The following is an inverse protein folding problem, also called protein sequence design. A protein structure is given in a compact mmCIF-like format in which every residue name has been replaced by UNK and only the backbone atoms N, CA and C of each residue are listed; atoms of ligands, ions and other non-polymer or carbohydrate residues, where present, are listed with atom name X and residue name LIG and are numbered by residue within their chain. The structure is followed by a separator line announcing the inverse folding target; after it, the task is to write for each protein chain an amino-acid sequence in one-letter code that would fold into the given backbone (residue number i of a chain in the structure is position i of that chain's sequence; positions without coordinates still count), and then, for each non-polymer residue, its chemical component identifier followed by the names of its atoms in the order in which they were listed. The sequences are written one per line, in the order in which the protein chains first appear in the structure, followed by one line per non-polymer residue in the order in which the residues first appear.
data_IF_108661605321
#
_entry.id   IF_108661605321
#
_cell.length_a   1.000
_cell.length_b   1.000
_cell.length_c   1.000
_cell.angle_alpha   90.00
_cell.angle_beta   90.00
_cell.angle_gamma   90.00
#
_symmetry.space_group_name_H-M   'P 1'
#
loop_
_entity.id
_entity.type
_entity.pdbx_description
1 polymer ?
#
# COMPACT_ATOMS: atom_id res chain seq x y z
N UNK A 1 -5.11 2.90 -25.81
CA UNK A 1 -4.06 3.18 -25.07
C UNK A 1 -3.06 2.32 -26.04
N UNK A 2 -2.51 3.22 -26.77
CA UNK A 2 -0.86 2.97 -27.85
C UNK A 2 -0.21 2.73 -27.23
N UNK A 3 0.59 0.93 -26.67
CA UNK A 3 1.49 0.63 -26.44
C UNK A 3 2.63 1.16 -27.13
N UNK A 4 2.99 1.93 -26.98
CA UNK A 4 4.15 2.52 -27.75
C UNK A 4 5.35 1.65 -27.63
N UNK A 5 6.16 0.51 -28.33
CA UNK A 5 7.53 -0.16 -27.88
C UNK A 5 8.51 0.95 -28.03
N UNK A 6 8.71 1.31 -26.99
CA UNK A 6 10.04 1.86 -26.29
C UNK A 6 10.76 0.63 -26.67
N UNK A 7 12.18 0.96 -27.61
CA UNK A 7 13.53 0.06 -27.37
C UNK A 7 14.27 0.10 -26.55
N UNK A 8 13.59 -0.02 -25.47
CA UNK A 8 14.06 -0.16 -24.07
C UNK A 8 15.66 -1.44 -24.01
N UNK A 9 16.59 -0.89 -24.16
CA UNK A 9 18.02 -2.48 -24.05
C UNK A 9 17.58 -2.46 -22.76
N UNK A 10 16.98 -4.05 -22.59
CA UNK A 10 16.46 -4.70 -21.73
C UNK A 10 17.81 -5.09 -21.07
N UNK A 11 18.13 -4.82 -19.45
CA UNK A 11 19.31 -5.40 -19.19
C UNK A 11 19.11 -6.74 -18.80
N UNK A 12 19.90 -7.46 -17.98
CA UNK A 12 19.73 -8.86 -18.10
C UNK A 12 18.21 -9.08 -17.03
N UNK A 13 18.07 -10.43 -17.38
CA UNK A 13 16.80 -10.77 -16.98
C UNK A 13 17.08 -11.28 -15.66
N UNK A 14 15.93 -11.30 -14.64
CA UNK A 14 15.95 -11.13 -13.58
C UNK A 14 15.95 -12.93 -13.04
N UNK A 15 15.05 -13.26 -14.12
CA UNK A 15 14.50 -15.00 -13.78
C UNK A 15 14.57 -15.22 -15.06
N UNK A 16 15.76 -16.41 -15.70
CA UNK A 16 15.78 -17.32 -16.86
C UNK A 16 14.72 -18.77 -16.63
N UNK A 17 14.04 -19.02 -17.72
CA UNK A 17 14.09 -20.28 -17.49
C UNK A 17 14.33 -20.96 -19.07
N UNK A 18 15.38 -21.68 -19.32
CA UNK A 18 16.47 -21.99 -20.42
C UNK A 18 15.98 -23.56 -20.68
N UNK A 19 15.92 -23.83 -21.65
CA UNK A 19 15.77 -25.36 -22.35
C UNK A 19 17.54 -26.10 -22.13
N UNK A 20 18.51 -25.49 -22.15
CA UNK A 20 19.84 -25.74 -21.76
C UNK A 20 20.14 -25.85 -20.78
N UNK A 21 19.24 -25.21 -19.56
CA UNK A 21 19.72 -25.83 -18.23
C UNK A 21 18.32 -26.54 -17.74
N UNK A 22 17.71 -27.43 -18.21
CA UNK A 22 17.03 -28.01 -18.24
C UNK A 22 15.01 -27.93 -17.51
N UNK A 23 15.49 -26.39 -17.62
CA UNK A 23 14.22 -25.55 -16.96
C UNK A 23 12.55 -26.38 -16.80
N UNK A 24 12.81 -26.59 -18.39
CA UNK A 24 11.27 -27.69 -18.23
C UNK A 24 10.78 -28.94 -18.59
N UNK A 25 11.72 -29.69 -17.40
CA UNK A 25 12.24 -31.59 -17.48
C UNK A 25 11.06 -32.29 -16.73
N UNK A 26 10.53 -31.84 -15.63
CA UNK A 26 9.23 -32.09 -15.12
C UNK A 26 8.12 -32.41 -16.45
N UNK A 27 8.01 -31.49 -17.10
CA UNK A 27 6.75 -31.84 -18.07
C UNK A 27 7.27 -33.33 -18.77
N UNK A 28 5.51 -33.77 -18.46
CA UNK A 28 6.20 -35.22 -19.12
C UNK A 28 6.25 -35.15 -20.82
N UNK A 29 7.17 -36.46 -21.54
CA UNK A 29 7.19 -36.34 -22.48
C UNK A 29 6.05 -37.38 -23.49
N UNK A 30 5.09 -37.10 -23.71
CA UNK A 30 4.19 -37.86 -24.46
C UNK A 30 4.05 -37.79 -25.84
N UNK A 31 4.32 -38.41 -26.57
CA UNK A 31 3.67 -38.42 -28.02
C UNK A 31 2.63 -38.70 -28.10
N UNK A 32 1.53 -39.17 -27.39
CA UNK A 32 0.54 -39.63 -27.30
C UNK A 32 -0.75 -38.96 -26.82
N UNK A 33 -1.26 -37.93 -26.98
CA UNK A 33 -2.27 -37.36 -25.76
C UNK A 33 -2.35 -36.34 -24.98
N UNK A 34 -3.32 -35.42 -24.44
CA UNK A 34 -3.22 -34.68 -23.41
C UNK A 34 -2.41 -34.68 -22.43
N UNK A 35 -1.63 -33.58 -22.16
CA UNK A 35 -0.85 -33.67 -20.79
C UNK A 35 -1.99 -33.01 -19.79
N UNK A 36 -2.31 -33.76 -18.61
CA UNK A 36 -3.21 -33.65 -17.62
C UNK A 36 -2.97 -31.95 -17.27
N UNK A 37 -4.40 -31.64 -17.08
CA UNK A 37 -4.16 -30.17 -16.38
C UNK A 37 -3.77 -30.09 -14.81
N UNK A 38 -2.51 -29.71 -14.91
CA UNK A 38 -1.79 -29.62 -13.02
C UNK A 38 -0.98 -28.74 -13.82
N UNK A 39 -0.24 -28.47 -12.41
CA UNK A 39 0.80 -27.82 -11.93
C UNK A 39 2.19 -27.71 -12.58
N UNK A 40 3.19 -27.05 -13.04
CA UNK A 40 4.53 -28.08 -13.43
C UNK A 40 5.55 -27.21 -12.83
N UNK A 41 6.52 -27.84 -12.53
CA UNK A 41 7.76 -26.90 -11.34
C UNK A 41 8.62 -26.52 -12.42
N UNK A 42 8.79 -25.59 -12.99
CA UNK A 42 10.16 -24.83 -13.46
C UNK A 42 11.09 -24.45 -13.08
N UNK A 43 12.02 -24.86 -13.47
CA UNK A 43 13.22 -24.21 -12.50
C UNK A 43 14.26 -23.08 -13.35
N UNK A 44 14.40 -22.33 -12.87
CA UNK A 44 14.74 -21.08 -13.24
C UNK A 44 16.62 -21.29 -13.22
N UNK A 45 17.26 -20.71 -14.07
CA UNK A 45 18.90 -20.71 -13.61
C UNK A 45 19.51 -20.28 -12.63
N UNK A 46 18.71 -19.16 -11.98
CA UNK A 46 18.89 -19.14 -10.23
C UNK A 46 18.91 -20.15 -9.57
N UNK A 47 18.48 -21.38 -9.67
CA UNK A 47 18.13 -22.40 -8.92
C UNK A 47 17.06 -22.27 -8.40
N UNK A 48 16.08 -21.14 -8.18
CA UNK A 48 14.90 -21.20 -7.85
C UNK A 48 13.61 -21.99 -8.76
N UNK A 49 12.65 -22.41 -8.07
CA UNK A 49 11.66 -22.92 -8.34
C UNK A 49 10.38 -22.53 -8.75
N UNK A 50 9.51 -22.53 -10.02
CA UNK A 50 8.25 -21.53 -9.93
C UNK A 50 7.71 -23.01 -10.25
N UNK A 51 6.05 -22.69 -9.90
CA UNK A 51 4.54 -23.19 -10.17
C UNK A 51 4.02 -22.53 -11.55
N UNK A 52 4.45 -23.24 -12.52
CA UNK A 52 3.31 -23.21 -13.76
C UNK A 52 2.32 -23.60 -14.27
N UNK A 53 0.98 -22.98 -14.30
CA UNK A 53 -0.22 -23.76 -14.10
C UNK A 53 -0.61 -24.06 -15.87
N UNK A 54 -1.14 -25.01 -16.14
CA UNK A 54 -1.33 -25.30 -17.64
C UNK A 54 -3.07 -25.38 -17.82
N UNK A 55 -3.14 -24.74 -18.91
CA UNK A 55 -4.97 -25.19 -19.30
C UNK A 55 -4.84 -25.53 -20.70
N UNK A 56 -5.83 -26.00 -21.51
CA UNK A 56 -5.83 -26.80 -22.18
C UNK A 56 -4.50 -27.19 -23.16
N UNK A 57 -4.00 -27.95 -22.79
CA UNK A 57 -2.73 -28.21 -23.25
C UNK A 57 -3.06 -29.68 -24.11
N UNK A 58 -3.11 -29.51 -25.48
CA UNK A 58 -2.60 -30.53 -26.20
C UNK A 58 -1.54 -30.88 -26.71
N UNK A 59 -1.09 -32.11 -26.41
CA UNK A 59 0.08 -32.90 -26.92
C UNK A 59 0.97 -32.11 -27.06
N UNK A 60 1.67 -31.81 -25.50
CA UNK A 60 2.78 -31.13 -25.23
C UNK A 60 4.02 -32.32 -25.53
N UNK A 61 4.91 -31.84 -25.29
CA UNK A 61 6.59 -32.70 -24.54
C UNK A 61 7.55 -31.58 -24.74
N UNK A 62 8.52 -32.38 -23.52
CA UNK A 62 9.98 -31.97 -23.97
C UNK A 62 10.83 -32.82 -25.28
N UNK A 63 11.30 -32.28 -26.27
CA UNK A 63 11.94 -32.62 -27.35
C UNK A 63 12.92 -31.71 -26.83
N UNK A 64 14.40 -32.39 -27.02
CA UNK A 64 15.72 -32.00 -26.58
C UNK A 64 16.06 -30.72 -25.78
N UNK A 65 14.82 -30.60 -24.44
CA UNK A 65 14.96 -29.91 -23.72
C UNK A 65 13.86 -28.94 -23.90
N UNK A 66 13.21 -28.72 -24.74
CA UNK A 66 12.17 -27.69 -25.31
C UNK A 66 10.98 -27.79 -24.72
N UNK A 67 10.30 -27.03 -24.51
CA UNK A 67 8.98 -26.95 -24.38
C UNK A 67 8.14 -26.71 -25.65
N UNK A 68 7.69 -27.93 -25.98
CA UNK A 68 7.13 -28.07 -27.34
C UNK A 68 5.60 -28.15 -27.31
N UNK A 69 4.96 -28.05 -28.31
CA UNK A 69 3.09 -27.73 -28.57
C UNK A 69 3.02 -28.28 -30.03
N UNK A 70 2.18 -29.76 -29.90
CA UNK A 70 2.40 -30.04 -31.11
C UNK A 70 1.05 -29.58 -31.48
N UNK A 71 0.01 -29.12 -31.06
CA UNK A 71 -1.51 -28.78 -31.67
C UNK A 71 -1.58 -27.85 -30.83
N UNK A 72 -2.28 -27.01 -31.60
CA UNK A 72 -2.96 -25.50 -31.05
C UNK A 72 -4.07 -25.09 -30.02
N UNK A 73 -3.63 -24.00 -29.17
CA UNK A 73 -4.27 -23.94 -28.42
C UNK A 73 -4.24 -23.78 -26.82
N UNK A 74 -2.96 -24.44 -26.80
CA UNK A 74 -2.54 -25.04 -24.93
C UNK A 74 -2.02 -23.22 -24.86
N UNK A 75 -2.30 -23.49 -23.17
CA UNK A 75 -2.27 -22.57 -22.52
C UNK A 75 -0.99 -22.64 -21.27
N UNK A 76 0.17 -22.10 -21.24
CA UNK A 76 0.59 -22.01 -19.76
C UNK A 76 0.65 -20.58 -19.17
N UNK A 77 0.31 -20.57 -17.90
CA UNK A 77 0.24 -19.48 -16.78
C UNK A 77 1.38 -19.37 -15.83
N UNK A 78 1.68 -18.45 -15.74
CA UNK A 78 2.86 -18.30 -15.05
C UNK A 78 2.49 -17.99 -13.22
N UNK A 79 3.68 -18.28 -12.65
CA UNK A 79 3.44 -17.60 -11.32
C UNK A 79 3.13 -16.19 -11.01
N UNK A 80 2.82 -15.71 -9.91
CA UNK A 80 2.81 -14.24 -9.28
C UNK A 80 4.50 -14.05 -9.24
N UNK A 81 5.31 -13.10 -10.11
CA UNK A 81 6.47 -12.47 -9.74
C UNK A 81 5.86 -10.94 -8.46
N UNK A 82 6.69 -10.95 -7.89
CA UNK A 82 7.08 -9.98 -7.09
C UNK A 82 7.71 -8.86 -7.84
N UNK A 83 6.79 -8.51 -8.36
CA UNK A 83 7.39 -7.14 -9.00
C UNK A 83 6.09 -6.15 -9.51
N UNK A 84 6.47 -4.95 -8.26
CA UNK A 84 5.41 -4.16 -8.00
C UNK A 84 5.18 -2.44 -8.76
N UNK A 85 6.28 -2.49 -10.19
CA UNK A 85 6.31 -1.68 -10.98
C UNK A 85 6.21 -2.54 -12.66
N UNK A 86 5.98 -3.84 -12.21
CA UNK A 86 5.64 -4.84 -13.67
C UNK A 86 6.70 -5.00 -13.70
N UNK A 87 6.83 -5.87 -14.86
CA UNK A 87 7.68 -6.51 -15.84
C UNK A 87 7.84 -6.71 -17.34
N UNK A 88 8.76 -7.10 -17.76
CA UNK A 88 8.60 -7.43 -19.49
C UNK A 88 8.32 -9.16 -19.48
N UNK A 89 8.73 -9.45 -20.60
CA UNK A 89 8.48 -10.48 -20.43
C UNK A 89 9.12 -11.57 -21.88
N UNK A 90 10.20 -11.56 -22.31
CA UNK A 90 10.93 -12.29 -23.70
C UNK A 90 10.86 -13.91 -23.59
N UNK A 91 10.60 -14.18 -24.87
CA UNK A 91 10.17 -15.67 -25.20
C UNK A 91 11.08 -15.76 -26.75
N UNK A 92 12.14 -16.43 -26.29
CA UNK A 92 12.91 -16.89 -27.51
C UNK A 92 12.37 -18.76 -27.95
N UNK A 93 12.37 -19.09 -29.11
CA UNK A 93 11.44 -19.99 -29.59
C UNK A 93 11.77 -20.10 -31.13
N UNK A 94 11.76 -21.60 -31.49
CA UNK A 94 11.98 -22.25 -32.45
C UNK A 94 10.49 -22.42 -33.23
N UNK A 95 9.86 -22.15 -34.41
CA UNK A 95 9.08 -22.29 -35.05
C UNK A 95 9.28 -23.32 -36.72
N UNK A 96 8.46 -24.60 -36.90
CA UNK A 96 8.63 -25.70 -37.82
C UNK A 96 7.94 -25.56 -38.95
N UNK A 97 6.90 -24.56 -39.12
CA UNK A 97 5.99 -24.06 -40.02
C UNK A 97 5.20 -22.99 -39.49
N UNK A 98 4.57 -22.56 -40.51
CA UNK A 98 3.37 -21.54 -41.36
C UNK A 98 2.39 -21.62 -39.99
N UNK A 99 2.53 -20.69 -38.99
CA UNK A 99 1.78 -20.99 -38.34
C UNK A 99 1.30 -19.59 -37.28
N UNK A 100 0.30 -19.18 -36.72
CA UNK A 100 -0.05 -18.43 -35.85
C UNK A 100 0.62 -18.29 -34.45
N UNK A 101 1.36 -16.52 -34.21
CA UNK A 101 2.47 -17.34 -33.60
C UNK A 101 2.48 -16.88 -32.03
N UNK A 102 3.13 -17.23 -30.84
CA UNK A 102 2.94 -17.44 -29.77
C UNK A 102 2.18 -15.92 -28.85
N UNK A 103 1.79 -15.85 -28.37
CA UNK A 103 1.32 -14.95 -27.70
C UNK A 103 1.29 -15.01 -26.42
N UNK A 104 0.82 -13.39 -25.69
CA UNK A 104 0.85 -13.63 -23.93
C UNK A 104 -0.70 -13.03 -23.84
N UNK A 105 -1.01 -13.74 -23.08
CA UNK A 105 -2.45 -13.18 -22.75
C UNK A 105 -2.48 -12.36 -21.38
N UNK A 106 -2.77 -11.64 -20.91
CA UNK A 106 -3.39 -11.14 -19.57
C UNK A 106 -4.73 -10.26 -19.77
N UNK A 107 -5.89 -11.49 -18.86
CA UNK A 107 -7.27 -11.15 -18.69
C UNK A 107 -7.63 -9.64 -18.88
N UNK A 108 -7.09 -8.84 -18.45
CA UNK A 108 -7.02 -7.64 -18.29
C UNK A 108 -6.51 -6.89 -19.23
N UNK A 109 -5.60 -6.92 -20.56
CA UNK A 109 -5.25 -6.35 -21.61
C UNK A 109 -5.71 -7.02 -22.57
N UNK A 110 -6.93 -6.47 -23.28
CA UNK A 110 -7.94 -6.70 -24.39
C UNK A 110 -7.79 -6.84 -25.82
N UNK A 111 -6.08 -6.26 -25.67
CA UNK A 111 -5.70 -6.26 -27.22
C UNK A 111 -4.34 -6.29 -27.29
N UNK A 112 -3.76 -7.63 -27.55
CA UNK A 112 -2.54 -8.32 -27.68
C UNK A 112 -2.07 -7.79 -29.06
N UNK A 113 -0.41 -6.62 -28.62
CA UNK A 113 0.21 -6.25 -29.90
C UNK A 113 1.20 -7.52 -30.24
N UNK A 114 0.92 -8.22 -31.23
CA UNK A 114 2.05 -9.34 -31.69
C UNK A 114 3.00 -8.58 -32.35
N UNK A 115 4.60 -8.25 -31.89
CA UNK A 115 5.42 -7.64 -32.58
C UNK A 115 6.49 -8.65 -33.24
N UNK A 116 6.09 -9.91 -33.53
CA UNK A 116 6.86 -10.60 -34.12
C UNK A 116 6.83 -10.51 -35.55
N UNK A 117 7.50 -11.33 -36.33
CA UNK A 117 7.84 -11.07 -38.26
C UNK A 117 6.25 -12.10 -38.21
N UNK A 118 5.81 -11.44 -39.32
CA UNK A 118 4.45 -11.68 -40.29
C UNK A 118 4.34 -13.26 -40.57
N UNK A 119 5.23 -14.06 -41.10
CA UNK A 119 5.55 -14.99 -41.91
C UNK A 119 6.74 -15.77 -41.29
N UNK A 120 6.22 -17.22 -41.04
CA UNK A 120 7.25 -18.09 -40.54
C UNK A 120 7.22 -19.07 -41.06
N UNK A 121 9.11 -19.56 -41.66
CA UNK A 121 9.30 -20.47 -42.85
C UNK A 121 10.09 -21.65 -42.56
N UNK A 122 10.52 -21.55 -41.60
CA UNK A 122 11.71 -22.59 -41.34
C UNK A 122 12.14 -22.28 -40.13
N UNK A 123 12.70 -23.41 -38.79
CA UNK A 123 13.44 -23.81 -37.87
C UNK A 123 14.41 -22.39 -37.64
N UNK A 124 13.48 -21.18 -37.79
CA UNK A 124 14.61 -20.39 -37.13
C UNK A 124 14.19 -19.76 -35.88
N UNK A 125 15.00 -19.15 -35.17
CA UNK A 125 14.76 -18.79 -34.05
C UNK A 125 14.09 -16.91 -33.68
N UNK A 126 13.37 -16.82 -33.08
CA UNK A 126 12.66 -15.41 -32.94
C UNK A 126 12.37 -15.34 -31.57
N UNK A 127 12.18 -14.00 -31.34
CA UNK A 127 11.79 -13.64 -30.38
C UNK A 127 10.58 -12.84 -30.00
N UNK A 128 10.09 -12.60 -28.85
CA UNK A 128 8.84 -11.38 -28.76
C UNK A 128 8.79 -10.77 -27.70
N UNK A 129 8.65 -10.03 -26.89
CA UNK A 129 8.48 -8.83 -25.99
C UNK A 129 7.81 -8.60 -25.76
N UNK A 130 7.38 -8.94 -24.31
CA UNK A 130 5.81 -8.30 -24.41
C UNK A 130 6.10 -7.39 -22.73
N UNK A 131 5.87 -6.44 -21.69
CA UNK A 131 5.13 -5.32 -21.17
C UNK A 131 4.33 -5.67 -19.99
N UNK A 132 4.54 -5.95 -19.15
CA UNK A 132 3.28 -5.89 -18.09
C UNK A 132 3.39 -5.25 -16.67
N UNK A 133 2.14 -4.16 -16.78
CA UNK A 133 2.63 -3.14 -16.21
C UNK A 133 2.29 -3.34 -14.82
N UNK A 134 1.54 -4.46 -14.03
CA UNK A 134 1.31 -5.03 -12.75
C UNK A 134 2.23 -6.05 -12.48
N UNK A 135 1.83 -6.50 -11.27
CA UNK A 135 2.53 -7.65 -10.51
C UNK A 135 1.91 -9.29 -10.90
N UNK A 136 0.67 -9.20 -12.06
CA UNK A 136 -0.07 -9.99 -12.16
C UNK A 136 0.51 -10.74 -13.08
N UNK A 137 0.41 -12.00 -12.77
CA UNK A 137 0.37 -13.60 -13.65
C UNK A 137 0.45 -13.24 -15.12
N UNK A 138 1.13 -13.81 -16.04
CA UNK A 138 0.80 -13.63 -17.18
C UNK A 138 0.02 -15.32 -18.21
N UNK A 139 -0.41 -15.34 -18.67
CA UNK A 139 -0.59 -16.38 -19.61
C UNK A 139 0.00 -16.59 -21.06
N UNK A 140 0.40 -17.42 -21.40
CA UNK A 140 0.68 -17.48 -22.69
C UNK A 140 0.43 -18.69 -23.46
N UNK A 141 0.26 -18.60 -24.55
CA UNK A 141 -0.76 -19.31 -25.31
C UNK A 141 0.55 -20.11 -26.31
N UNK A 142 0.74 -21.22 -26.68
CA UNK A 142 1.36 -21.95 -27.17
C UNK A 142 0.78 -22.33 -28.79
N UNK A 143 1.53 -21.96 -29.49
CA UNK A 143 0.98 -22.25 -31.04
C UNK A 143 1.23 -23.70 -31.45
N UNK A 144 0.49 -24.32 -32.59
CA UNK A 144 0.86 -25.60 -32.48
C UNK A 144 2.58 -25.33 -33.63
N UNK A 145 3.55 -26.71 -33.22
CA UNK A 145 5.06 -26.63 -33.81
C UNK A 145 5.95 -25.83 -33.35
N UNK A 146 5.61 -24.81 -32.29
CA UNK A 146 6.64 -23.87 -31.26
C UNK A 146 7.62 -25.18 -30.73
N UNK A 147 8.75 -24.61 -30.28
CA UNK A 147 9.42 -24.97 -29.63
C UNK A 147 9.92 -24.26 -28.45
N UNK A 148 9.65 -23.79 -27.76
CA UNK A 148 9.93 -22.43 -26.44
C UNK A 148 11.73 -23.06 -26.09
N UNK A 149 12.56 -22.30 -26.25
CA UNK A 149 14.18 -22.28 -26.03
C UNK A 149 14.47 -21.97 -24.53
N UNK A 150 13.49 -20.60 -24.48
CA UNK A 150 13.83 -19.45 -22.86
C UNK A 150 12.79 -18.79 -22.90
N UNK A 151 12.16 -18.45 -21.66
CA UNK A 151 11.14 -17.55 -21.02
C UNK A 151 12.16 -16.47 -20.39
N UNK A 152 12.01 -15.56 -20.17
CA UNK A 152 13.03 -14.42 -19.73
C UNK A 152 12.19 -13.65 -19.46
N UNK A 153 12.09 -13.40 -17.72
CA UNK A 153 11.73 -12.45 -16.86
C UNK A 153 12.43 -11.46 -16.40
N UNK A 154 11.99 -9.67 -17.24
CA UNK A 154 12.81 -8.68 -16.54
C UNK A 154 12.31 -7.42 -15.76
N UNK A 155 12.62 -8.09 -14.16
CA UNK A 155 11.37 -7.35 -13.55
C UNK A 155 11.95 -5.64 -13.04
N UNK A 156 10.87 -4.92 -12.97
CA UNK A 156 10.90 -3.87 -13.39
C UNK A 156 11.18 -2.95 -11.49
N UNK A 157 13.18 -2.42 -11.77
CA UNK A 157 13.25 -2.03 -10.07
C UNK A 157 12.42 -1.41 -9.18
N UNK A 158 12.58 -1.40 -8.22
CA UNK A 158 12.01 -0.60 -7.30
C UNK A 158 12.75 0.63 -6.35
N UNK A 159 12.73 1.53 -7.50
CA UNK A 159 13.90 2.65 -6.88
C UNK A 159 13.68 3.32 -5.85
N UNK A 160 14.51 3.97 -5.35
CA UNK A 160 14.22 4.72 -3.64
C UNK A 160 14.55 5.95 -3.64
N UNK A 161 13.40 6.76 -3.12
CA UNK A 161 13.32 8.25 -2.90
C UNK A 161 13.64 8.67 -1.23
N UNK A 162 13.99 9.47 -1.77
CA UNK A 162 14.65 9.93 -0.16
C UNK A 162 14.36 11.54 0.03
N UNK A 163 13.48 11.41 1.28
CA UNK A 163 12.88 13.07 2.04
C UNK A 163 13.41 13.12 2.99
N UNK A 164 13.46 14.39 3.26
CA UNK A 164 13.49 15.60 4.17
C UNK A 164 12.48 15.80 5.14
N UNK A 165 11.88 15.95 5.98
CA UNK A 165 11.19 16.93 6.56
C UNK A 165 11.30 18.56 6.71
N UNK A 166 12.32 19.39 5.92
CA UNK A 166 12.97 20.09 5.69
C UNK A 166 13.12 20.65 4.11
N UNK A 167 12.50 19.74 3.63
CA UNK A 167 12.58 19.73 1.81
C UNK A 167 11.93 20.71 1.64
N UNK A 168 12.03 21.59 0.93
CA UNK A 168 10.98 22.75 0.30
C UNK A 168 10.50 22.23 -1.45
N UNK A 169 11.14 20.96 -2.01
CA UNK A 169 10.91 20.36 -3.15
C UNK A 169 9.81 19.25 -3.09
N UNK A 170 9.79 18.62 -1.94
CA UNK A 170 9.43 17.75 -1.80
C UNK A 170 8.51 16.89 -2.73
N UNK A 171 7.34 17.71 -2.70
CA UNK A 171 6.05 17.61 -3.57
C UNK A 171 6.64 17.58 -5.01
N UNK A 172 7.45 18.11 -5.49
CA UNK A 172 7.54 18.09 -7.00
C UNK A 172 8.88 16.28 -6.99
N UNK A 173 9.59 16.14 -6.43
CA UNK A 173 10.35 15.08 -6.26
C UNK A 173 9.54 13.81 -5.89
N UNK A 174 8.39 13.99 -5.31
CA UNK A 174 7.41 12.67 -4.77
C UNK A 174 6.93 12.27 -6.07
N UNK A 175 6.16 14.00 -6.70
CA UNK A 175 5.60 13.48 -7.98
C UNK A 175 5.86 12.40 -9.32
N UNK A 176 7.66 12.84 -9.32
CA UNK A 176 8.29 12.23 -9.93
C UNK A 176 7.49 10.52 -10.82
N UNK A 177 7.51 9.93 -8.77
CA UNK A 177 7.58 8.92 -8.58
C UNK A 177 5.99 8.50 -8.66
N UNK A 178 4.90 9.32 -9.40
CA UNK A 178 3.35 8.91 -9.01
C UNK A 178 2.88 7.39 -9.43
N UNK A 179 2.65 7.18 -9.09
CA UNK A 179 1.88 5.13 -9.51
C UNK A 179 2.86 4.27 -9.42
N UNK A 180 3.81 5.13 -8.82
CA UNK A 180 5.44 4.17 -9.02
C UNK A 180 5.27 3.38 -7.54
N UNK A 181 5.92 1.96 -7.56
CA UNK A 181 6.59 1.48 -6.05
C UNK A 181 7.59 2.37 -5.50
N UNK A 182 8.01 2.38 -4.54
CA UNK A 182 9.39 2.94 -4.08
C UNK A 182 9.83 2.32 -2.76
N UNK A 183 11.40 2.35 -2.52
CA UNK A 183 11.31 2.17 -1.22
C UNK A 183 11.62 4.06 -0.30
N UNK A 184 10.56 4.13 -0.08
CA UNK A 184 10.34 5.59 0.32
C UNK A 184 11.11 6.01 2.17
N UNK A 185 12.13 6.58 1.86
CA UNK A 185 12.76 6.65 2.95
C UNK A 185 12.66 8.65 3.40
N UNK A 186 12.28 8.28 4.36
CA UNK A 186 11.91 9.74 5.30
C UNK A 186 12.91 10.09 6.42
N UNK A 187 13.37 11.12 5.90
CA UNK A 187 14.70 11.96 7.19
C UNK A 187 13.92 13.13 8.22
N UNK A 188 13.15 12.24 9.17
CA UNK A 188 12.64 13.04 10.09
C UNK A 188 12.58 11.95 11.69
N UNK A 189 13.29 12.64 12.69
CA UNK A 189 13.34 11.72 13.54
C UNK A 189 11.57 11.76 14.66
N UNK A 190 11.39 10.95 15.53
CA UNK A 190 10.14 10.70 16.21
C UNK A 190 11.01 10.07 17.51
N UNK A 191 10.67 10.69 18.63
CA UNK A 191 11.03 10.17 19.80
C UNK A 191 9.76 9.37 20.57
N UNK A 192 9.79 8.62 21.07
CA UNK A 192 9.18 7.68 21.69
C UNK A 192 9.40 7.90 23.55
N UNK A 193 8.40 8.94 23.80
CA UNK A 193 8.14 9.49 24.97
C UNK A 193 6.93 10.04 25.29
N UNK A 194 5.72 9.42 24.39
CA UNK A 194 4.56 9.51 24.78
C UNK A 194 4.10 11.04 24.52
N UNK A 195 4.93 11.39 22.93
CA UNK A 195 4.67 12.47 22.42
C UNK A 195 3.49 12.27 21.05
N UNK A 196 2.87 12.86 21.25
CA UNK A 196 2.00 12.48 19.51
C UNK A 196 2.37 13.47 18.42
N UNK A 197 2.32 12.82 17.68
CA UNK A 197 3.29 13.78 16.10
C UNK A 197 2.19 13.50 15.25
N UNK A 198 2.34 14.57 14.38
CA UNK A 198 1.68 14.65 13.51
C UNK A 198 2.49 14.20 11.71
N UNK A 199 1.00 13.31 11.21
CA UNK A 199 2.27 13.19 9.78
C UNK A 199 1.04 12.72 8.98
N UNK A 200 1.37 12.67 7.35
CA UNK A 200 1.02 12.70 6.04
C UNK A 200 2.05 12.32 5.02
N UNK A 201 1.42 11.54 4.65
CA UNK A 201 2.50 10.11 3.61
C UNK A 201 1.77 10.07 2.45
N UNK A 202 2.36 10.13 0.67
CA UNK A 202 1.76 10.44 -0.14
C UNK A 202 1.56 8.97 -0.52
N UNK A 203 0.98 7.75 0.10
CA UNK A 203 1.16 6.60 0.00
C UNK A 203 0.08 6.08 0.73
N UNK A 204 -0.37 4.91 0.67
CA UNK A 204 -1.53 3.73 2.14
C UNK A 204 0.09 3.11 2.55
N UNK A 205 -0.18 2.60 3.99
CA UNK A 205 0.89 2.07 4.68
C UNK A 205 -0.06 1.15 5.76
N UNK A 206 -0.14 0.04 5.80
CA UNK A 206 -1.34 -1.17 6.27
C UNK A 206 -0.46 -1.01 7.83
N UNK A 207 -1.17 -1.31 8.60
CA UNK A 207 -0.84 -1.57 10.20
C UNK A 207 0.07 -2.36 10.41
N UNK A 208 0.48 -3.84 9.62
CA UNK A 208 1.65 -4.43 9.92
C UNK A 208 2.91 -3.74 9.90
N UNK A 209 2.49 -3.05 8.55
CA UNK A 209 3.88 -2.22 7.94
C UNK A 209 3.93 -1.09 8.79
N UNK A 210 3.33 -0.41 9.61
CA UNK A 210 3.09 0.91 10.77
C UNK A 210 3.90 -0.02 11.69
N UNK A 211 3.20 -1.18 12.42
CA UNK A 211 3.96 -1.56 13.55
C UNK A 211 5.79 -1.89 13.13
N UNK A 212 5.81 -2.64 11.79
CA UNK A 212 7.44 -3.11 11.29
C UNK A 212 8.11 -1.45 11.66
N UNK A 213 7.64 -0.24 11.15
CA UNK A 213 8.35 0.51 10.78
C UNK A 213 8.67 1.78 12.33
N UNK A 214 7.59 1.67 12.86
CA UNK A 214 7.50 2.79 14.51
C UNK A 214 7.43 1.84 15.30
N UNK A 215 7.83 0.64 15.27
CA UNK A 215 8.74 -0.48 16.31
C UNK A 215 7.42 -0.85 17.38
N UNK A 216 6.37 -1.45 17.40
CA UNK A 216 5.97 -2.49 17.74
C UNK A 216 4.55 -2.99 17.99
N UNK A 217 3.56 -3.66 18.62
CA UNK A 217 2.47 -3.71 18.50
C UNK A 217 1.01 -2.18 19.02
N UNK A 218 1.91 -1.42 19.47
CA UNK A 218 0.82 -0.48 20.31
C UNK A 218 1.34 0.67 19.43
N UNK A 219 1.53 1.19 18.39
CA UNK A 219 1.65 2.37 17.34
C UNK A 219 0.43 2.71 17.32
N UNK A 220 0.28 3.74 17.93
CA UNK A 220 -1.10 4.95 18.02
C UNK A 220 -1.37 5.42 16.48
N UNK A 221 -2.48 5.20 16.18
CA UNK A 221 -2.91 6.43 15.11
C UNK A 221 -4.30 6.92 15.24
N UNK A 222 -4.27 8.26 15.04
CA UNK A 222 -5.40 8.40 14.76
C UNK A 222 -5.57 9.66 13.71
N UNK A 223 -7.05 9.91 13.55
CA UNK A 223 -7.60 10.49 12.64
C UNK A 223 -8.56 11.21 13.41
N UNK A 224 -8.86 12.94 12.72
CA UNK A 224 -10.22 13.81 13.13
C UNK A 224 -11.14 13.15 13.41
N UNK A 225 -12.09 13.58 14.37
CA UNK A 225 -13.69 12.74 14.38
C UNK A 225 -14.70 13.83 14.32
N UNK A 226 -14.70 14.36 14.81
CA UNK A 226 -15.39 16.24 15.73
C UNK A 226 -15.05 16.72 16.13
N UNK A 227 -15.84 17.69 16.42
CA UNK A 227 -15.47 19.13 17.29
C UNK A 227 -16.74 19.04 18.37
N UNK A 228 -16.57 19.11 20.03
CA UNK A 228 -17.57 19.50 20.48
C UNK A 228 -16.66 20.88 21.74
N UNK A 229 -17.79 21.41 21.39
CA UNK A 229 -17.10 23.13 21.88
C UNK A 229 -15.42 23.70 21.43
N UNK A 230 -14.53 24.06 22.33
CA UNK A 230 -13.22 23.83 22.33
C UNK A 230 -12.15 22.51 21.98
N UNK A 231 -13.01 21.76 21.66
CA UNK A 231 -12.20 19.90 21.67
C UNK A 231 -11.87 19.40 20.62
N UNK A 232 -11.17 19.39 19.88
CA UNK A 232 -11.12 18.53 18.65
C UNK A 232 -11.12 16.81 19.40
N UNK A 233 -11.82 16.05 18.70
CA UNK A 233 -11.74 14.60 19.29
C UNK A 233 -11.15 13.69 17.94
N UNK A 234 -10.39 12.89 18.34
CA UNK A 234 -9.36 11.68 17.60
C UNK A 234 -10.00 10.58 17.63
N UNK A 235 -10.51 9.97 16.52
CA UNK A 235 -10.70 8.47 16.77
C UNK A 235 -9.55 7.16 16.13
N UNK A 236 -9.13 6.25 17.34
CA UNK A 236 -8.23 5.08 16.04
C UNK A 236 -8.90 4.89 14.88
N UNK A 237 -7.56 4.47 14.19
CA UNK A 237 -7.61 3.77 13.09
C UNK A 237 -6.26 2.83 12.93
N UNK A 238 -6.40 1.80 12.40
CA UNK A 238 -5.62 1.24 11.79
C UNK A 238 -4.67 1.39 10.49
N UNK A 239 -4.73 1.81 9.67
CA UNK A 239 -4.10 2.20 8.83
C UNK A 239 -4.03 3.38 7.91
N UNK A 240 -2.99 3.42 7.69
CA UNK A 240 -2.68 5.11 7.13
C UNK A 240 -3.23 5.23 5.71
N UNK A 241 -3.79 6.14 5.30
CA UNK A 241 -3.95 6.29 3.52
C UNK A 241 -3.26 7.36 2.65
N UNK A 242 -3.15 7.45 1.76
CA UNK A 242 -2.35 7.99 0.97
C UNK A 242 -2.69 9.31 1.21
N UNK A 243 -1.99 10.50 1.63
CA UNK A 243 -2.78 11.94 1.55
C UNK A 243 -3.62 12.59 2.56
N UNK A 244 -3.61 11.44 3.64
CA UNK A 244 -4.83 11.53 4.52
C UNK A 244 -3.79 12.36 5.98
N UNK A 245 -4.28 13.69 7.26
CA UNK A 245 -3.48 13.51 7.87
C UNK A 245 -3.78 13.27 8.97
N UNK A 246 -2.77 12.47 9.93
CA UNK A 246 -3.23 11.84 11.29
C UNK A 246 -2.22 12.49 12.30
N UNK A 247 -3.01 11.84 13.50
CA UNK A 247 -1.59 12.04 14.44
C UNK A 247 -1.42 10.34 14.54
N UNK A 248 -0.38 10.54 14.82
CA UNK A 248 0.44 9.07 15.50
C UNK A 248 1.57 8.96 16.47
N UNK A 249 1.66 8.55 17.35
CA UNK A 249 2.69 7.82 19.01
C UNK A 249 3.68 7.17 18.69
N UNK A 250 4.52 7.04 18.18
CA UNK A 250 5.27 5.95 18.05
C UNK A 250 5.82 5.14 19.18
N UNK A 251 6.25 3.69 19.26
CA UNK A 251 6.48 3.39 20.51
C UNK A 251 8.40 3.08 20.25
N UNK A 252 8.60 3.72 19.29
CA UNK A 252 10.63 3.71 19.39
C UNK A 252 11.46 5.13 18.98
N UNK A 253 12.42 4.87 19.72
CA UNK A 253 12.98 6.50 18.99
C UNK A 253 13.46 6.24 17.73
N UNK A 254 13.52 6.82 16.46
CA UNK A 254 14.11 6.63 15.14
C UNK A 254 14.10 7.98 14.83
N UNK A 255 15.69 7.85 14.01
CA UNK A 255 16.07 8.95 13.72
C UNK A 255 15.52 9.54 11.88
N UNK A 256 15.21 8.22 11.22
CA UNK A 256 14.36 8.22 9.70
C UNK A 256 13.64 6.72 9.84
N UNK A 257 12.60 6.83 9.01
CA UNK A 257 11.91 5.89 8.49
C UNK A 257 12.13 5.36 7.08
N UNK A 258 11.88 3.73 7.38
CA UNK A 258 12.33 3.22 5.75
C UNK A 258 10.69 2.67 5.79
N UNK A 259 9.87 2.63 4.58
CA UNK A 259 8.88 2.42 3.84
C UNK A 259 9.22 1.44 2.77
N UNK A 260 9.13 -0.01 2.73
CA UNK A 260 9.60 -0.80 1.66
C UNK A 260 8.59 -0.81 0.71
N UNK A 261 8.70 -0.89 -0.64
CA UNK A 261 8.00 -1.28 -1.76
C UNK A 261 6.13 -0.46 -1.54
N UNK A 262 6.53 0.98 -1.18
CA UNK A 262 5.15 1.70 -1.33
C UNK A 262 4.81 2.76 -2.67
N UNK A 263 3.65 2.39 -2.76
CA UNK A 263 2.82 2.76 -3.82
C UNK A 263 2.52 4.52 -4.05
N UNK A 264 3.67 5.19 -4.66
CA UNK A 264 3.04 6.97 -4.30
C UNK A 264 1.70 7.32 -5.11
N UNK A 265 1.11 7.99 -4.36
CA UNK A 265 -0.51 8.15 -4.76
C UNK A 265 -0.60 9.80 -4.94
N UNK A 266 -0.31 10.44 -5.58
CA UNK A 266 0.00 12.43 -5.81
C UNK A 266 -1.30 12.59 -6.55
N UNK A 267 -2.39 11.59 -6.93
CA UNK A 267 -3.29 12.04 -7.92
C UNK A 267 -4.45 12.80 -7.55
N UNK A 268 -4.45 13.81 -8.26
CA UNK A 268 -5.88 14.82 -8.31
C UNK A 268 -5.70 15.54 -7.15
N UNK A 269 -5.72 15.03 -5.82
CA UNK A 269 -4.97 16.24 -4.20
C UNK A 269 -4.15 15.32 -3.52
N UNK A 270 -3.52 15.70 -3.57
CA UNK A 270 -1.97 14.95 -3.18
C UNK A 270 -2.08 15.08 -1.59
N UNK A 271 -2.32 16.11 -1.19
CA UNK A 271 -3.35 16.12 0.42
C UNK A 271 -4.78 16.18 0.76
N UNK A 272 -5.35 15.54 1.61
CA UNK A 272 -6.91 15.84 1.55
C UNK A 272 -6.40 16.68 3.14
N UNK A 273 -7.91 17.63 2.95
CA UNK A 273 -8.32 17.75 4.13
C UNK A 273 -9.12 17.14 5.30
N UNK A 274 -9.55 17.20 6.25
CA UNK A 274 -10.43 16.31 7.02
C UNK A 274 -10.89 17.20 8.46
N UNK A 275 -12.13 17.33 8.45
CA UNK A 275 -12.76 17.98 8.98
C UNK A 275 -13.98 18.95 9.03
N UNK A 276 -14.92 19.15 9.82
CA UNK A 276 -15.93 20.23 9.62
C UNK A 276 -16.06 21.30 10.20
N UNK A 277 -17.12 21.73 10.24
CA UNK A 277 -17.57 23.27 10.82
C UNK A 277 -16.96 24.76 10.81
N UNK A 278 -15.36 24.04 9.89
CA UNK A 278 -14.80 25.22 9.78
C UNK A 278 -13.03 24.81 10.50
N UNK A 279 -13.18 23.53 11.18
CA UNK A 279 -11.83 23.09 11.99
C UNK A 279 -11.37 21.98 10.84
N UNK A 280 -10.46 22.06 10.48
CA UNK A 280 -9.76 20.85 9.69
C UNK A 280 -8.33 20.33 10.54
N UNK A 281 -7.68 19.47 9.83
CA UNK A 281 -6.64 18.64 9.71
C UNK A 281 -6.01 18.68 8.30
N UNK A 282 -5.22 19.30 7.89
CA UNK A 282 -4.53 19.69 6.21
C UNK A 282 -3.11 19.26 6.47
N UNK A 283 -2.63 17.90 5.49
CA UNK A 283 -1.98 17.73 5.72
C UNK A 283 -0.82 18.75 4.55
N UNK A 284 1.36 18.06 4.67
CA UNK A 284 1.85 18.78 3.73
C UNK A 284 2.86 18.21 3.56
N UNK A 285 3.31 17.44 2.59
CA UNK A 285 4.55 16.74 2.12
C UNK A 285 5.83 17.70 2.11
N UNK A 286 5.74 18.58 2.05
CA UNK A 286 6.88 19.83 1.93
C UNK A 286 7.23 20.59 2.89
N UNK A 287 8.35 21.40 2.95
CA UNK A 287 8.35 22.45 3.92
C UNK A 287 7.01 23.85 3.84
N UNK A 288 6.46 24.13 4.56
CA UNK A 288 5.32 25.15 4.29
C UNK A 288 5.34 26.26 4.91
N UNK A 289 4.76 27.10 4.75
CA UNK A 289 4.96 28.39 5.57
C UNK A 289 3.22 28.60 5.67
N UNK A 290 2.81 28.71 7.31
CA UNK A 290 1.80 28.74 7.49
C UNK A 290 1.15 30.38 7.81
N UNK A 291 -0.35 30.40 7.72
CA UNK A 291 -1.14 31.49 8.07
C UNK A 291 -0.43 32.77 9.51
N UNK A 292 0.08 33.69 10.17
CA UNK A 292 0.37 33.52 10.98
C UNK A 292 -0.77 34.90 11.87
N UNK A 293 -1.85 34.66 10.68
CA UNK A 293 -3.71 35.28 11.26
C UNK A 293 -4.12 34.93 12.67
N UNK A 294 -3.58 33.99 12.71
CA UNK A 294 -4.15 33.13 14.00
C UNK A 294 -4.56 31.79 13.74
N UNK A 295 -4.93 31.41 12.04
CA UNK A 295 -6.56 30.92 12.05
C UNK A 295 -5.49 29.24 11.23
N UNK A 296 -3.92 29.42 11.73
CA UNK A 296 -3.36 27.74 11.30
C UNK A 296 -3.02 27.75 13.14
N UNK A 297 -2.80 26.62 12.86
CA UNK A 297 -1.97 26.15 14.37
C UNK A 297 -1.01 24.74 13.70
N UNK A 298 -0.30 24.37 14.56
CA UNK A 298 0.67 23.10 14.88
C UNK A 298 0.38 22.65 15.87
N UNK A 299 0.72 20.94 16.10
CA UNK A 299 0.77 20.64 17.23
C UNK A 299 2.63 20.65 17.69
N UNK A 300 2.75 21.06 18.60
CA UNK A 300 4.51 20.86 19.00
C UNK A 300 4.86 20.24 20.31
N UNK A 301 6.06 20.68 20.95
CA UNK A 301 6.25 20.01 22.00
C UNK A 301 5.00 19.40 23.37
N UNK A 302 4.96 18.59 24.21
CA UNK A 302 4.21 18.66 25.06
C UNK A 302 2.71 18.22 25.01
N UNK A 303 2.18 17.77 24.04
CA UNK A 303 1.07 17.95 23.01
C UNK A 303 0.04 18.89 23.55
N UNK A 304 0.80 20.32 23.04
CA UNK A 304 0.38 21.47 23.15
C UNK A 304 0.27 22.01 21.28
N UNK A 305 -1.34 22.78 21.30
CA UNK A 305 -1.11 23.89 19.93
C UNK A 305 -0.60 24.89 20.17
N UNK A 306 0.20 25.12 19.13
CA UNK A 306 1.19 26.62 18.72
C UNK A 306 0.28 27.10 17.60
N UNK A 307 0.37 28.90 17.77
CA UNK A 307 -0.02 29.48 16.80
C UNK A 307 1.51 29.98 15.93
N UNK A 308 1.78 29.89 14.62
CA UNK A 308 2.63 30.78 13.91
C UNK A 308 2.52 32.46 14.18
N UNK A 309 3.60 32.66 14.37
CA UNK A 309 3.92 34.11 14.41
C UNK A 309 4.61 34.62 12.71
N UNK A 310 4.81 35.60 13.12
CA UNK A 310 5.22 36.52 11.50
C UNK A 310 6.52 36.38 11.33
N UNK A 311 7.18 35.62 12.84
CA UNK A 311 8.88 35.52 12.14
C UNK A 311 9.07 34.37 12.82
N UNK A 312 8.38 33.02 12.51
CA UNK A 312 8.46 31.63 12.72
C UNK A 312 6.90 30.97 12.59
N UNK A 313 6.72 31.10 11.16
CA UNK A 313 5.36 30.63 10.80
C UNK A 313 5.99 29.31 9.32
N UNK A 314 7.14 29.05 9.76
CA UNK A 314 7.50 27.56 8.85
C UNK A 314 7.26 26.09 9.50
N UNK A 315 6.37 25.53 9.01
CA UNK A 315 6.88 24.40 9.52
C UNK A 315 7.34 23.07 8.55
N UNK A 316 7.62 22.78 8.88
CA UNK A 316 8.74 21.16 7.92
C UNK A 316 7.53 20.22 7.56
N UNK A 317 7.84 19.52 6.50
CA UNK A 317 7.10 18.64 5.58
C UNK A 317 7.05 17.34 6.19
N UNK A 318 5.47 16.77 5.93
CA UNK A 318 5.06 15.07 6.09
C UNK A 318 4.76 15.52 7.19
N UNK A 319 3.84 16.93 7.32
CA UNK A 319 3.40 16.77 9.03
C UNK A 319 1.72 17.38 8.50
N UNK A 320 0.99 17.62 9.57
CA UNK A 320 -0.61 18.16 9.63
C UNK A 320 -0.31 19.26 10.45
N UNK A 321 -0.90 20.49 9.86
CA UNK A 321 -1.12 22.01 10.36
C UNK A 321 -2.83 21.95 10.79
N UNK A 322 -3.26 22.58 11.68
CA UNK A 322 -4.94 22.76 11.93
C UNK A 322 -5.13 24.06 11.31
N UNK A 323 -6.35 23.86 10.92
CA UNK A 323 -7.27 25.15 10.34
C UNK A 323 -8.42 25.71 11.79
N UNK A 324 -8.39 26.40 11.80
CA UNK A 324 -9.87 27.07 12.46
C UNK A 324 -10.14 28.17 12.22
N UNK A 325 -11.60 28.07 12.28
CA UNK A 325 -12.45 29.24 12.12
C UNK A 325 -12.27 30.56 12.32
N UNK A 326 -12.26 32.01 12.06
CA UNK A 326 -11.49 33.23 12.76
C UNK A 326 -12.11 33.26 13.45
N UNK A 327 -13.54 32.74 13.76
CA UNK A 327 -14.41 33.00 15.47
C UNK A 327 -14.06 32.50 16.62
N UNK A 328 -12.68 31.19 16.25
CA UNK A 328 -12.19 30.46 17.20
C UNK A 328 -10.78 31.06 17.78
N UNK A 329 -10.42 32.28 16.69
CA UNK A 329 -8.81 33.22 17.03
C UNK A 329 -8.72 33.70 18.53
N UNK A 330 -7.67 33.34 19.29
CA UNK A 330 -7.83 34.06 20.56
C UNK A 330 -8.31 32.90 21.40
N UNK A 331 -8.77 32.07 21.55
CA UNK A 331 -9.05 30.91 22.03
C UNK A 331 -8.35 29.55 22.15
N UNK A 332 -8.39 28.94 23.69
CA UNK A 332 -7.66 28.36 23.84
C UNK A 332 -8.61 26.87 23.37
N UNK A 333 -7.66 26.22 22.36
CA UNK A 333 -8.08 24.86 21.78
C UNK A 333 -7.89 23.54 22.42
N UNK A 334 -8.21 22.54 22.90
CA UNK A 334 -7.89 21.58 23.23
C UNK A 334 -8.23 20.27 22.16
N UNK A 335 -7.14 18.95 22.57
CA UNK A 335 -7.79 17.63 21.77
C UNK A 335 -7.90 16.42 22.89
N UNK A 336 -8.30 15.44 22.38
CA UNK A 336 -8.46 14.46 22.86
C UNK A 336 -8.66 13.31 22.08
N UNK A 337 -7.81 12.18 22.46
CA UNK A 337 -7.16 11.16 21.56
C UNK A 337 -7.80 9.75 22.15
N UNK A 338 -8.44 10.17 23.62
CA UNK A 338 -8.67 8.60 24.06
C UNK A 338 -10.04 8.72 24.08
N UNK A 339 -11.09 9.47 24.32
CA UNK A 339 -12.61 9.30 24.36
C UNK A 339 -12.97 8.83 23.06
N UNK A 340 -13.14 7.38 23.31
CA UNK A 340 -14.10 6.27 22.11
C UNK A 340 -15.47 6.66 22.16
N UNK A 341 -15.86 7.50 21.57
CA UNK A 341 -17.11 7.86 21.30
C UNK A 341 -18.03 6.62 20.95
N UNK A 342 -17.86 5.63 20.42
CA UNK A 342 -18.47 4.65 20.05
C UNK A 342 -18.26 3.23 21.18
N UNK A 343 -18.05 3.15 22.23
CA UNK A 343 -17.37 2.06 23.10
C UNK A 343 -18.32 2.48 24.52
N UNK A 344 -19.38 1.08 24.64
CA UNK A 344 -19.95 1.17 25.78
C UNK A 344 -18.77 0.26 26.61
N UNK A 345 -18.04 0.82 27.38
CA UNK A 345 -16.83 0.43 28.46
C UNK A 345 -17.48 -0.33 29.34
N UNK A 346 -17.60 -1.42 29.30
CA UNK A 346 -18.20 -2.55 30.61
C UNK A 346 -17.22 -2.47 31.70
N UNK A 347 -17.73 -1.29 32.58
CA UNK A 347 -16.93 -1.23 33.66
C UNK A 347 -16.97 -1.96 34.92
N UNK A 348 -16.31 -2.90 34.92
CA UNK A 348 -16.36 -3.82 36.01
C UNK A 348 -16.08 -2.74 37.27
N UNK A 349 -17.71 -2.91 37.98
CA UNK A 349 -17.44 -2.40 39.34
C UNK A 349 -16.65 -3.13 40.61
N UNK A 350 -15.26 -2.67 40.55
CA UNK A 350 -14.22 -3.35 41.55
C UNK A 350 -14.77 -2.66 42.93
N UNK A 351 -15.18 -3.27 44.00
CA UNK A 351 -15.82 -2.49 44.98
C UNK A 351 -14.95 -1.79 45.73
N UNK A 352 -14.54 -0.64 46.23
CA UNK A 352 -13.41 0.36 46.72
C UNK A 352 -14.10 1.75 46.86
N UNK A 353 -14.70 1.91 47.87
CA UNK A 353 -15.78 2.62 48.38
C UNK A 353 -14.87 4.50 48.43
N UNK A 354 -15.59 4.66 47.17
CA UNK A 354 -15.45 6.57 47.22
C UNK A 354 -16.75 6.86 46.80
N UNK A 355 -17.68 7.63 47.32
CA UNK A 355 -18.44 8.34 47.07
C UNK A 355 -18.71 9.01 45.78
N UNK A 356 -18.83 8.46 44.80
CA UNK A 356 -18.61 8.92 43.42
C UNK A 356 -20.00 9.63 43.07
N UNK A 357 -20.39 10.94 42.76
CA UNK A 357 -22.13 11.49 42.45
C UNK A 357 -22.12 10.70 40.99
N UNK A 358 -23.64 10.52 40.99
CA UNK A 358 -24.28 9.87 40.08
C UNK A 358 -25.25 10.35 38.84
N UNK A 359 -24.90 10.59 37.77
CA UNK A 359 -26.19 11.71 37.32
C UNK A 359 -27.18 10.66 35.97
N UNK A 360 -28.51 10.75 36.17
CA UNK A 360 -28.89 10.37 34.14
C UNK A 360 -28.42 11.18 33.34
N UNK A 361 -28.24 10.19 32.28
CA UNK A 361 -28.29 11.30 30.83
C UNK A 361 -29.09 12.56 30.88
N UNK A 362 -29.88 12.93 31.31
CA UNK A 362 -30.42 14.30 31.65
C UNK A 362 -29.83 15.04 32.59
N UNK A 363 -28.67 14.51 33.20
CA UNK A 363 -28.28 15.32 34.22
C UNK A 363 -28.43 15.57 35.85
N UNK A 364 -29.62 14.65 35.73
CA UNK A 364 -30.26 14.62 37.37
C UNK A 364 -29.61 13.53 38.44
N UNK A 365 -28.88 14.29 39.35
CA UNK A 365 -28.53 13.26 40.42
C UNK A 365 -29.42 12.00 40.79
N UNK A 366 -28.60 10.76 40.85
CA UNK A 366 -29.46 9.82 40.97
C UNK A 366 -29.22 8.78 42.16
N UNK A 367 -28.04 9.24 42.88
CA UNK A 367 -27.13 8.33 43.74
C UNK A 367 -25.56 8.92 44.13
N UNK A 368 -24.63 8.06 45.07
CA UNK A 368 -23.36 8.22 45.46
C UNK A 368 -22.89 7.16 44.88
N UNK A 369 -23.47 6.25 44.01
CA UNK A 369 -22.77 5.07 44.06
C UNK A 369 -23.54 4.10 43.02
N UNK A 370 -23.05 3.43 41.69
CA UNK A 370 -23.85 2.18 40.63
C UNK A 370 -24.66 1.11 41.20
N UNK A 371 -24.59 1.09 42.45
CA UNK A 371 -24.92 -0.37 43.36
C UNK A 371 -26.77 0.23 43.48
N UNK A 372 -27.79 -0.57 42.78
CA UNK A 372 -29.15 -0.43 42.88
C UNK A 372 -29.67 0.48 42.00
N UNK A 373 -29.18 0.78 41.02
CA UNK A 373 -29.61 1.91 40.12
C UNK A 373 -30.15 0.71 38.88
N UNK A 374 -31.53 1.10 38.28
CA UNK A 374 -31.55 0.44 36.70
C UNK A 374 -30.78 0.30 36.07
N UNK A 375 -31.06 -0.72 35.44
CA UNK A 375 -30.46 -0.81 33.85
C UNK A 375 -30.44 0.25 33.03
N UNK A 376 -29.20 0.75 32.85
CA UNK A 376 -29.40 2.58 31.82
C UNK A 376 -28.20 2.58 32.03
N UNK A 377 -27.80 3.74 31.16
CA UNK A 377 -26.79 5.33 31.34
C UNK A 377 -26.57 5.97 31.91
N UNK A 378 -25.70 6.38 32.66
CA UNK A 378 -25.60 7.12 33.79
C UNK A 378 -23.96 7.77 33.54
N UNK A 379 -24.34 9.12 34.39
CA UNK A 379 -22.93 9.74 34.29
C UNK A 379 -22.33 9.80 35.59
N UNK A 380 -20.99 9.41 35.82
CA UNK A 380 -20.29 9.65 36.93
C UNK A 380 -18.84 10.04 36.66
N UNK A 381 -18.67 10.98 37.36
CA UNK A 381 -17.13 12.10 37.57
C UNK A 381 -17.40 12.53 35.82
N UNK A 382 -18.33 12.80 35.39
CA UNK A 382 -18.26 13.14 33.85
C UNK A 382 -18.02 12.33 32.63
N UNK A 383 -17.51 11.11 33.09
CA UNK A 383 -17.99 9.99 31.92
C UNK A 383 -19.14 9.00 32.02
N UNK A 384 -19.21 8.45 30.92
CA UNK A 384 -20.21 7.59 30.59
C UNK A 384 -20.62 6.28 31.08
N UNK A 385 -21.19 5.68 32.05
CA UNK A 385 -21.39 4.99 32.47
C UNK A 385 -22.48 3.67 31.97
N UNK A 386 -22.44 2.41 31.85
CA UNK A 386 -23.87 1.57 31.43
C UNK A 386 -23.87 0.58 33.05
N UNK A 387 -24.96 0.70 33.42
CA UNK A 387 -25.58 -0.34 34.19
C UNK A 387 -26.49 -1.45 33.57
N UNK A 388 -25.57 -2.62 33.50
CA UNK A 388 -26.63 -4.09 32.90
C UNK A 388 -27.01 -4.49 34.10
N UNK A 389 -28.38 -5.24 33.99
CA UNK A 389 -28.77 -6.92 34.87
C UNK A 389 -27.77 -7.58 34.48
N UNK A 390 -27.57 -8.01 36.17
CA UNK A 390 -26.73 -9.19 36.44
C UNK A 390 -28.23 -10.50 36.48
#
# INVERSE_FOLDING_TARGET
YTLTYQDRRLGEATIVFSAENEAFYNMPTSADNQVPLKDYIFKADNGKEYTFGTYSLYKHRINKGFLTSLAGGGRLNSPEFFAPNGYAVRVIFEQSHKVTKPYILNHEIPNYVNNGPGEITDFTEYEFIVNILDSKPFTMLLPNKSHIKKIEIFINPVPSLEISDTDIEADAKIKEYDQTAVHFKLKRSFVADDTWYTICLPFNVAQKQLVEVFGGENVELRTFDHMEGMVMYFKPVDDLAAGVPYLIKPNKTLDSLLFENVKIDMATNPTKRIGNDGYFMQGTYQATELNPDGTNLFLGDNNTFFRPSENDHRMKGTRVYFIIPRKAVGKVLSYDTETIVDGIVDVEVNSQSNSQKVYNINGVYVGDNLRNLTPGVYIVDGKKVVVTNR
#
